data_IF_723074156545
#
_entry.id   IF_723074156545
#
_cell.length_a   1.000
_cell.length_b   1.000
_cell.length_c   1.000
_cell.angle_alpha   90.00
_cell.angle_beta   90.00
_cell.angle_gamma   90.00
#
_symmetry.space_group_name_H-M   'P 1'
#
loop_
_entity.id
_entity.type
_entity.pdbx_description
1 polymer ?
#
# COMPACT_ATOMS: atom_id res chain seq x y z
N UNK A 1 9.84 -16.68 -9.33
CA UNK A 1 9.96 -15.45 -8.63
C UNK A 1 9.16 -14.94 -9.25
N UNK A 2 8.06 -14.22 -8.33
CA UNK A 2 7.09 -12.86 -8.54
C UNK A 2 8.30 -11.55 -8.84
N UNK A 3 7.90 -11.72 -10.04
CA UNK A 3 8.57 -9.82 -11.07
C UNK A 3 8.28 -8.68 -10.02
N UNK A 4 8.36 -8.72 -8.85
CA UNK A 4 8.35 -6.97 -8.08
C UNK A 4 7.99 -5.83 -9.40
N UNK A 5 9.07 -6.33 -10.59
CA UNK A 5 8.27 -5.45 -11.89
C UNK A 5 7.33 -5.21 -12.60
N UNK A 6 6.69 -6.31 -12.41
CA UNK A 6 4.69 -5.75 -12.85
C UNK A 6 4.32 -5.55 -11.40
N UNK A 7 3.88 -4.11 -11.67
CA UNK A 7 2.68 -3.95 -10.65
C UNK A 7 1.37 -4.82 -10.53
N UNK A 8 0.61 -5.23 -10.35
CA UNK A 8 -1.05 -5.62 -10.49
C UNK A 8 -1.62 -4.80 -10.84
N UNK A 9 -2.77 -4.85 -11.82
CA UNK A 9 -4.20 -4.24 -12.50
C UNK A 9 -5.23 -4.83 -11.36
N UNK A 10 -5.64 -3.87 -10.44
CA UNK A 10 -6.98 -4.32 -9.48
C UNK A 10 -7.99 -3.63 -10.27
N UNK A 11 -9.03 -4.07 -10.94
CA UNK A 11 -10.26 -3.38 -11.20
C UNK A 11 -10.92 -2.89 -11.19
N UNK A 12 -11.67 -3.56 -10.34
CA UNK A 12 -12.64 -2.90 -9.58
C UNK A 12 -12.67 -2.67 -7.92
N UNK A 13 -11.83 -2.64 -7.05
CA UNK A 13 -11.46 -2.09 -6.13
C UNK A 13 -13.07 -1.62 -5.59
N UNK A 14 -13.19 -2.09 -3.92
CA UNK A 14 -14.67 -1.29 -3.71
C UNK A 14 -14.54 -1.16 -2.09
N UNK A 15 -13.72 -0.66 -1.97
CA UNK A 15 -13.70 -0.28 0.41
C UNK A 15 -15.33 -0.17 0.88
N UNK A 16 -15.92 0.03 -0.02
CA UNK A 16 -17.22 0.48 0.40
C UNK A 16 -18.02 -1.04 0.52
N UNK A 17 -18.05 -2.19 -0.31
CA UNK A 17 -17.75 -3.57 -0.37
C UNK A 17 -17.13 -4.85 0.19
N UNK A 18 -16.11 -3.64 1.23
CA UNK A 18 -15.11 -5.05 2.03
C UNK A 18 -13.88 -5.21 1.78
N UNK A 19 -13.66 -4.58 -0.27
CA UNK A 19 -12.22 -5.49 -0.21
C UNK A 19 -11.32 -4.00 0.26
N UNK A 20 -10.24 -4.78 0.72
CA UNK A 20 -9.00 -4.57 0.84
C UNK A 20 -7.54 -4.87 0.33
N UNK A 21 -6.61 -4.18 0.23
CA UNK A 21 -5.12 -5.07 -0.38
C UNK A 21 -4.18 -4.83 0.76
N UNK A 22 -3.98 -6.22 0.88
CA UNK A 22 -3.04 -7.51 2.15
C UNK A 22 -1.27 -7.18 1.37
N UNK A 23 -0.73 -5.99 1.90
CA UNK A 23 0.81 -5.66 2.15
C UNK A 23 1.47 -6.38 2.98
N UNK A 24 1.24 -7.09 4.27
CA UNK A 24 1.66 -7.68 5.31
C UNK A 24 2.66 -8.38 4.46
N UNK A 25 2.96 -8.80 3.70
CA UNK A 25 4.28 -9.99 2.95
C UNK A 25 5.18 -8.92 2.47
N UNK A 26 4.50 -7.85 1.95
CA UNK A 26 5.94 -7.21 1.55
C UNK A 26 6.73 -6.15 2.42
N UNK A 27 6.12 -5.86 3.61
CA UNK A 27 7.14 -5.27 4.36
C UNK A 27 6.44 -5.57 5.88
N UNK A 28 7.62 -4.83 6.97
CA UNK A 28 6.56 -4.93 8.24
C UNK A 28 7.33 -3.28 8.58
N UNK A 29 6.37 -2.88 9.47
CA UNK A 29 6.45 -1.05 10.06
C UNK A 29 7.19 -1.59 11.02
N UNK A 30 8.51 -1.08 11.73
CA UNK A 30 9.09 -1.00 12.34
C UNK A 30 8.69 -0.12 13.86
N UNK A 31 8.94 -0.89 14.92
CA UNK A 31 8.15 -0.38 16.07
C UNK A 31 8.23 0.57 16.39
N UNK A 32 6.68 1.37 16.25
CA UNK A 32 6.70 3.11 16.44
C UNK A 32 6.85 4.21 15.36
N UNK A 33 7.28 3.25 14.42
CA UNK A 33 7.48 4.05 12.74
C UNK A 33 5.97 4.00 12.38
N UNK A 34 6.12 5.19 11.01
CA UNK A 34 4.79 5.65 10.43
C UNK A 34 5.02 4.58 9.29
N UNK A 35 3.69 4.24 9.35
CA UNK A 35 3.03 3.43 7.74
C UNK A 35 3.22 4.16 6.95
N UNK A 36 3.15 5.38 6.84
CA UNK A 36 3.21 6.44 5.63
C UNK A 36 4.27 6.44 5.36
N UNK A 37 5.33 5.71 5.92
CA UNK A 37 7.37 5.79 5.53
C UNK A 37 7.30 4.62 4.50
N UNK A 38 6.50 3.57 4.54
CA UNK A 38 6.45 2.22 3.13
C UNK A 38 5.54 2.43 2.65
N UNK A 39 3.79 3.11 2.63
CA UNK A 39 3.02 2.80 1.50
C UNK A 39 2.60 4.20 1.18
N UNK A 40 2.13 4.58 0.02
CA UNK A 40 1.62 5.47 -0.78
C UNK A 40 0.95 4.99 -2.00
N UNK A 41 -0.83 5.47 -1.89
CA UNK A 41 -1.41 5.44 -2.41
C UNK A 41 -2.01 6.93 -3.38
N UNK A 42 -1.46 7.30 -4.64
CA UNK A 42 -1.97 8.34 -5.46
C UNK A 42 -3.61 7.96 -6.01
N UNK A 43 -4.19 9.05 -5.07
CA UNK A 43 -5.77 8.68 -5.83
C UNK A 43 -5.78 9.39 -7.35
N UNK A 44 -5.04 10.44 -8.17
CA UNK A 44 -5.00 10.81 -8.97
C UNK A 44 -4.48 9.47 -10.11
N UNK A 45 -3.58 8.84 -9.74
CA UNK A 45 -3.25 7.69 -10.80
C UNK A 45 -4.14 6.50 -10.59
N UNK A 46 -4.22 5.94 -9.51
CA UNK A 46 -4.67 4.50 -8.80
C UNK A 46 -3.43 3.91 -8.24
N UNK A 47 -2.14 4.61 -8.74
CA UNK A 47 -1.45 3.91 -8.38
C UNK A 47 -0.77 3.32 -6.59
N UNK A 48 -1.10 2.34 -6.08
CA UNK A 48 -0.51 1.65 -4.82
C UNK A 48 1.25 1.76 -4.81
N UNK A 49 1.76 2.20 -4.00
CA UNK A 49 3.37 1.76 -4.09
C UNK A 49 3.80 1.34 -2.40
N UNK A 50 5.23 1.09 -2.60
CA UNK A 50 5.84 0.48 -1.69
C UNK A 50 6.96 0.93 -1.33
N UNK A 51 7.81 1.21 -0.83
CA UNK A 51 9.25 1.58 0.27
C UNK A 51 9.42 0.66 1.06
N UNK A 52 9.66 -0.61 0.85
CA UNK A 52 10.06 -1.72 1.70
C UNK A 52 10.86 -1.59 2.85
N UNK A 53 12.18 -0.86 2.31
CA UNK A 53 13.11 -0.34 3.57
C UNK A 53 12.43 0.72 4.68
N UNK A 54 11.45 1.38 4.52
CA UNK A 54 10.71 2.58 4.98
C UNK A 54 11.50 3.66 5.69
N UNK A 55 12.41 3.96 4.67
CA UNK A 55 13.11 5.38 5.04
C UNK A 55 12.25 6.29 4.75
N UNK A 56 11.88 7.66 5.92
CA UNK A 56 11.58 8.15 5.70
C UNK A 56 11.51 9.41 4.78
N UNK A 57 10.64 9.59 4.21
CA UNK A 57 10.75 10.62 3.02
C UNK A 57 11.33 9.94 1.43
N UNK A 58 11.59 8.46 1.93
CA UNK A 58 12.10 7.82 0.42
C UNK A 58 11.67 7.74 -0.58
N UNK A 59 12.87 7.79 -1.58
CA UNK A 59 12.30 7.87 -3.02
C UNK A 59 12.44 6.75 -3.69
N UNK A 60 12.02 5.87 -2.95
CA UNK A 60 12.39 4.48 -3.24
C UNK A 60 11.09 3.74 -3.47
N UNK A 61 10.32 4.33 -3.84
CA UNK A 61 8.85 3.67 -3.55
C UNK A 61 8.69 2.87 -4.67
N UNK A 62 7.74 1.74 -4.89
CA UNK A 62 7.76 0.65 -5.86
C UNK A 62 6.61 0.48 -6.40
N UNK A 63 5.99 0.77 -7.76
CA UNK A 63 4.85 0.59 -7.89
C UNK A 63 4.30 -1.04 -7.71
N UNK A 64 3.20 -1.40 -6.48
CA UNK A 64 2.98 -2.63 -6.15
C UNK A 64 1.30 -3.27 -7.32
N UNK A 65 0.61 -1.80 -7.09
CA UNK A 65 -0.75 -2.26 -8.01
C UNK A 65 -0.85 -1.05 -8.19
N UNK A 66 -1.73 -0.64 -9.51
CA UNK A 66 -2.66 0.11 -9.88
C UNK A 66 -4.14 -0.15 -9.90
N UNK A 67 -5.15 0.51 -9.61
CA UNK A 67 -6.27 0.79 -8.76
C UNK A 67 -7.36 1.37 -10.40
N UNK A 68 -7.81 0.73 -11.42
CA UNK A 68 -8.32 1.06 -12.25
C UNK A 68 -9.57 2.10 -12.26
N UNK A 69 -10.22 2.23 -11.16
CA UNK A 69 -11.20 2.48 -10.84
C UNK A 69 -11.10 4.33 -9.75
N UNK A 70 -9.46 4.07 -9.52
CA UNK A 70 -9.29 5.10 -9.40
C UNK A 70 -9.55 5.37 -7.60
N UNK A 71 -10.45 4.64 -7.00
CA UNK A 71 -10.89 5.21 -5.91
C UNK A 71 -10.02 6.56 -4.99
N UNK A 72 -10.94 7.16 -4.51
CA UNK A 72 -10.59 8.31 -3.04
C UNK A 72 -9.72 7.92 -2.12
N UNK A 73 -9.95 6.07 -1.79
CA UNK A 73 -8.90 5.59 -0.67
C UNK A 73 -9.12 4.35 -0.99
N UNK A 74 -8.10 3.74 -0.29
CA UNK A 74 -7.82 2.22 -0.34
C UNK A 74 -7.68 1.59 1.17
N UNK A 75 -7.84 0.65 1.54
CA UNK A 75 -7.96 0.27 2.75
C UNK A 75 -6.87 -1.29 2.31
N UNK A 76 -5.70 -0.61 3.58
CA UNK A 76 -4.19 -1.97 2.80
C UNK A 76 -4.25 -2.59 4.58
N UNK A 77 -3.82 -3.53 4.90
CA UNK A 77 -3.39 -4.56 5.92
C UNK A 77 -2.04 -4.42 5.57
N UNK A 78 -1.18 -4.20 6.54
CA UNK A 78 0.21 -4.24 7.29
C UNK A 78 0.18 -4.59 8.24
N UNK A 79 1.71 -5.22 8.58
CA UNK A 79 2.13 -5.74 9.86
C UNK A 79 3.07 -4.98 10.81
N UNK A 80 3.49 -4.72 12.13
CA UNK A 80 4.38 -4.50 13.08
C UNK A 80 4.92 -5.64 13.74
N UNK A 81 5.35 -5.19 14.95
CA UNK A 81 6.12 -6.18 15.95
C UNK A 81 4.63 -6.74 17.07
N UNK A 82 3.84 -5.83 16.93
CA UNK A 82 2.23 -5.93 17.15
C UNK A 82 0.78 -7.53 16.93
N UNK A 83 1.09 -7.01 15.42
CA UNK A 83 0.87 -8.18 14.14
C UNK A 83 0.34 -7.59 13.38
N UNK A 84 -1.05 -7.75 12.96
CA UNK A 84 -1.82 -7.20 11.93
C UNK A 84 -2.57 -5.94 12.20
N UNK A 85 -2.68 -4.86 11.23
CA UNK A 85 -3.33 -3.09 11.29
C UNK A 85 -3.45 -3.06 9.86
N UNK A 86 -5.00 -2.14 9.99
CA UNK A 86 -5.38 -1.80 8.81
C UNK A 86 -6.02 -0.21 9.10
N UNK A 87 -5.40 0.77 7.61
CA UNK A 87 -5.07 1.53 7.74
C UNK A 87 -5.99 2.15 6.35
N UNK A 88 -6.88 3.58 6.09
CA UNK A 88 -7.37 3.90 5.27
C UNK A 88 -6.30 5.03 4.29
N UNK A 89 -5.38 4.51 3.27
CA UNK A 89 -4.54 5.25 2.85
C UNK A 89 -5.47 6.39 1.89
N UNK A 90 -5.60 7.84 1.92
CA UNK A 90 -6.03 8.39 1.41
C UNK A 90 -4.72 10.07 0.76
N UNK A 91 -4.21 9.72 0.24
CA UNK A 91 -3.39 10.82 -0.25
C UNK A 91 -2.24 10.97 0.53
N UNK A 92 -1.35 9.70 0.51
CA UNK A 92 -0.06 9.89 1.49
C UNK A 92 1.14 10.11 0.83
#
# INVERSE_FOLDING_TARGET
>A
MSDLNTADLIVDYSGAQGDKVDLSALFTVASGGNVNDYVHYDASTGVLSVDANGAAGGTGFVAVATLDNHPAAVTIIFEDNQGLHEITANNV
#
